data_IF_466552524436
#
_entry.id   IF_466552524436
#
_cell.length_a   1.000
_cell.length_b   1.000
_cell.length_c   1.000
_cell.angle_alpha   90.00
_cell.angle_beta   90.00
_cell.angle_gamma   90.00
#
_symmetry.space_group_name_H-M   'P 1'
#
loop_
_entity.id
_entity.type
_entity.pdbx_description
1 polymer ?
#
# COMPACT_ATOMS: atom_id res chain seq x y z
N UNK A 1 46.64 -21.93 8.84
CA UNK A 1 45.17 -21.55 8.24
C UNK A 1 44.39 -22.12 8.95
N UNK A 2 43.59 -22.11 9.91
CA UNK A 2 42.27 -22.31 10.51
C UNK A 2 41.40 -22.99 9.59
N UNK A 3 41.57 -24.34 9.84
CA UNK A 3 40.64 -25.13 9.35
C UNK A 3 38.94 -25.50 10.09
N UNK A 4 38.00 -24.35 9.29
CA UNK A 4 36.74 -24.30 10.54
C UNK A 4 35.89 -26.12 10.35
N UNK A 5 35.31 -26.12 11.82
CA UNK A 5 34.83 -27.44 11.54
C UNK A 5 34.03 -27.05 10.84
N UNK A 6 33.31 -28.85 10.11
CA UNK A 6 32.05 -29.00 9.35
C UNK A 6 30.90 -28.26 10.07
N UNK A 7 30.97 -28.35 11.34
CA UNK A 7 29.63 -28.03 12.17
C UNK A 7 29.75 -26.94 12.68
N UNK A 8 30.61 -26.08 12.50
CA UNK A 8 30.74 -24.63 12.58
C UNK A 8 30.65 -23.74 11.40
N UNK A 9 30.76 -24.39 10.33
CA UNK A 9 30.24 -24.22 8.58
C UNK A 9 28.98 -24.38 8.84
N UNK A 10 28.31 -25.48 9.59
CA UNK A 10 26.64 -25.62 9.43
C UNK A 10 25.53 -24.53 10.27
N UNK A 11 26.23 -24.40 10.96
CA UNK A 11 25.97 -23.25 12.15
C UNK A 11 25.81 -22.02 11.93
N UNK A 12 26.60 -21.80 11.11
CA UNK A 12 26.95 -20.19 10.07
C UNK A 12 26.26 -20.46 9.22
N UNK A 13 26.11 -21.04 8.56
CA UNK A 13 25.24 -21.44 7.33
C UNK A 13 23.33 -20.90 7.78
N UNK A 14 23.38 -22.06 9.36
CA UNK A 14 21.84 -22.16 9.26
C UNK A 14 22.04 -20.75 10.22
N UNK A 15 22.70 -20.21 10.93
CA UNK A 15 22.59 -18.69 11.26
C UNK A 15 21.86 -17.56 9.74
N UNK A 16 22.79 -17.74 9.57
CA UNK A 16 22.26 -16.63 8.22
C UNK A 16 21.05 -17.27 7.66
N UNK A 17 20.59 -18.38 6.95
CA UNK A 17 19.52 -18.64 6.57
C UNK A 17 18.11 -18.39 7.39
N UNK A 18 18.32 -18.51 8.85
CA UNK A 18 17.20 -17.87 10.17
C UNK A 18 17.04 -16.43 9.58
N UNK A 19 18.00 -15.75 9.31
CA UNK A 19 18.00 -14.49 9.34
C UNK A 19 17.38 -14.04 8.11
N UNK A 20 18.04 -14.90 6.90
CA UNK A 20 17.23 -14.32 5.82
C UNK A 20 15.72 -14.68 5.29
N UNK A 21 15.20 -15.82 6.37
CA UNK A 21 13.90 -16.02 5.96
C UNK A 21 12.49 -15.23 7.32
N UNK A 22 13.70 -14.88 8.40
CA UNK A 22 13.23 -13.70 8.73
C UNK A 22 12.82 -12.09 8.05
N UNK A 23 13.75 -11.98 7.27
CA UNK A 23 13.70 -10.72 6.43
C UNK A 23 12.71 -10.51 5.60
N UNK A 24 13.05 -12.35 4.83
CA UNK A 24 11.63 -12.04 3.98
C UNK A 24 10.37 -12.38 4.27
N UNK A 25 9.85 -12.76 5.52
CA UNK A 25 8.76 -13.32 6.34
C UNK A 25 8.23 -11.44 6.22
N UNK A 26 9.22 -10.60 7.15
CA UNK A 26 8.69 -9.06 7.47
C UNK A 26 8.66 -8.48 5.89
N UNK A 27 9.13 -8.62 5.05
CA UNK A 27 9.10 -8.24 3.64
C UNK A 27 7.63 -8.08 2.83
N UNK A 28 7.71 -9.68 3.05
CA UNK A 28 6.07 -10.00 2.83
C UNK A 28 4.81 -10.18 3.25
N UNK A 29 5.12 -9.89 4.31
CA UNK A 29 4.14 -9.59 5.94
C UNK A 29 3.48 -7.73 5.31
N UNK A 30 4.84 -6.86 5.10
CA UNK A 30 4.56 -5.93 4.74
C UNK A 30 3.63 -5.27 3.55
N UNK A 31 4.27 -5.76 2.47
CA UNK A 31 3.29 -6.01 0.50
C UNK A 31 2.23 -6.38 1.37
N UNK A 32 1.74 -7.58 2.05
CA UNK A 32 0.88 -8.48 2.02
C UNK A 32 -0.39 -7.31 2.89
N UNK A 33 0.22 -6.73 3.46
CA UNK A 33 -0.87 -5.94 4.40
C UNK A 33 -1.32 -4.42 3.51
N UNK A 34 -0.37 -3.66 2.85
CA UNK A 34 -0.40 -2.99 1.85
C UNK A 34 -1.90 -3.24 0.61
N UNK A 35 -1.74 -4.52 0.24
CA UNK A 35 -2.67 -5.18 -0.83
C UNK A 35 -4.00 -5.44 0.05
N UNK A 36 -3.82 -5.66 1.30
CA UNK A 36 -4.90 -6.43 1.95
C UNK A 36 -6.00 -4.82 2.10
N UNK A 37 -5.23 -3.82 2.51
CA UNK A 37 -5.57 -2.67 2.59
C UNK A 37 -6.21 -2.04 1.27
N UNK A 38 -6.00 -2.39 -0.09
CA UNK A 38 -6.44 -1.77 -1.40
C UNK A 38 -8.01 -2.06 -1.64
N UNK A 39 -8.35 -3.34 -1.23
CA UNK A 39 -10.00 -3.94 -1.50
C UNK A 39 -10.46 -2.80 -0.52
N UNK A 40 -10.34 -1.89 0.80
CA UNK A 40 -10.91 -0.79 1.59
C UNK A 40 -10.81 0.27 0.65
N UNK A 41 -9.77 0.74 0.41
CA UNK A 41 -9.96 1.83 -0.60
C UNK A 41 -10.65 1.95 -1.80
N UNK A 42 -10.55 0.55 -2.57
CA UNK A 42 -11.74 0.87 -3.46
C UNK A 42 -12.75 0.98 -3.34
N UNK A 43 -13.61 0.56 -2.26
CA UNK A 43 -14.52 0.40 -1.92
C UNK A 43 -14.81 1.80 -1.62
N UNK A 44 -14.31 2.62 -0.86
CA UNK A 44 -14.70 4.00 -0.66
C UNK A 44 -14.68 4.98 -1.89
N UNK A 45 -13.52 4.79 -2.41
CA UNK A 45 -13.21 5.19 -4.13
C UNK A 45 -14.46 4.68 -4.84
N UNK A 46 -15.60 3.50 -4.80
CA UNK A 46 -16.77 3.38 -5.06
C UNK A 46 -17.95 4.44 -4.48
N UNK A 47 -18.13 4.25 -2.91
CA UNK A 47 -18.54 4.84 -2.19
C UNK A 47 -18.64 6.60 -2.70
N UNK A 48 -17.35 7.38 -2.86
CA UNK A 48 -17.68 8.55 -3.32
C UNK A 48 -18.40 8.63 -4.34
N UNK A 49 -17.78 8.03 -5.59
CA UNK A 49 -18.48 8.03 -6.93
C UNK A 49 -20.12 7.61 -7.05
N UNK A 50 -20.55 7.04 -5.77
CA UNK A 50 -21.85 6.84 -5.79
C UNK A 50 -22.44 7.95 -5.01
N UNK A 51 -21.88 8.81 -3.86
CA UNK A 51 -22.40 10.07 -3.74
C UNK A 51 -22.01 11.12 -4.98
N UNK A 52 -21.37 11.45 -5.75
CA UNK A 52 -21.27 11.95 -6.56
C UNK A 52 -22.66 12.15 -7.69
N UNK A 53 -22.77 10.66 -8.06
CA UNK A 53 -23.97 10.39 -8.98
C UNK A 53 -24.83 10.66 -8.55
N UNK A 54 -25.68 10.46 -7.12
CA UNK A 54 -27.04 10.55 -6.44
C UNK A 54 -27.20 12.61 -6.48
N UNK A 55 -26.12 13.19 -6.58
CA UNK A 55 -26.47 14.23 -6.71
C UNK A 55 -26.36 15.03 -7.88
N UNK A 56 -25.77 14.57 -9.08
CA UNK A 56 -25.74 14.37 -10.53
C UNK A 56 -27.30 14.02 -10.44
N UNK A 57 -27.90 12.98 -10.11
CA UNK A 57 -29.68 13.12 -10.41
C UNK A 57 -30.29 13.53 -10.03
N UNK A 58 -30.03 14.67 -8.99
CA UNK A 58 -30.46 15.23 -8.04
C UNK A 58 -31.00 16.69 -9.24
N UNK A 59 -29.56 16.77 -9.93
CA UNK A 59 -29.45 17.90 -10.71
C UNK A 59 -30.60 18.34 -12.15
N UNK A 60 -30.70 16.58 -12.28
CA UNK A 60 -31.21 16.24 -13.68
C UNK A 60 -32.68 16.26 -13.27
N UNK A 61 -33.28 15.94 -12.33
CA UNK A 61 -34.76 15.88 -11.79
C UNK A 61 -34.81 17.29 -11.60
N UNK A 62 -34.33 17.98 -11.14
CA UNK A 62 -34.59 19.36 -10.64
C UNK A 62 -33.28 20.30 -11.26
N UNK A 63 -33.79 21.55 -12.38
CA UNK A 63 -32.61 22.28 -12.78
C UNK A 63 -32.29 23.49 -12.11
N UNK A 64 -33.59 23.21 -11.23
CA UNK A 64 -33.57 25.03 -10.15
C UNK A 64 -32.43 24.55 -9.15
N UNK A 65 -32.42 22.88 -8.35
CA UNK A 65 -31.22 22.67 -7.54
C UNK A 65 -30.37 22.98 -7.39
N UNK A 66 -30.12 23.87 -5.73
CA UNK A 66 -29.36 24.21 -4.96
C UNK A 66 -28.53 23.53 -4.71
N UNK A 67 -27.26 24.03 -4.48
CA UNK A 67 -26.50 23.24 -4.02
C UNK A 67 -26.10 22.98 -2.17
N UNK A 68 -26.91 22.40 -1.61
CA UNK A 68 -26.40 22.52 -0.03
C UNK A 68 -24.99 22.37 0.38
N UNK A 69 -24.63 23.05 1.34
CA UNK A 69 -23.12 22.36 2.11
C UNK A 69 -23.26 20.81 2.42
N UNK A 70 -24.57 20.55 3.00
CA UNK A 70 -24.56 18.79 2.81
C UNK A 70 -24.59 18.13 2.05
N UNK A 71 -24.68 18.14 0.53
CA UNK A 71 -24.43 17.69 -0.80
C UNK A 71 -22.74 17.47 -0.65
N UNK A 72 -21.94 18.44 -0.09
CA UNK A 72 -20.29 18.23 -0.29
C UNK A 72 -20.27 16.91 0.67
N UNK A 73 -21.02 17.13 1.99
CA UNK A 73 -20.83 15.90 2.81
C UNK A 73 -21.06 14.83 2.15
N UNK A 74 -21.89 14.47 1.32
CA UNK A 74 -22.63 13.23 0.64
C UNK A 74 -21.21 12.56 -1.08
N UNK A 75 -20.57 13.73 -1.12
CA UNK A 75 -19.67 13.42 -2.63
C UNK A 75 -18.55 13.17 -1.44
N UNK A 76 -17.62 13.83 -0.79
CA UNK A 76 -16.86 13.55 0.42
C UNK A 76 -17.69 12.76 1.52
N UNK A 77 -17.86 11.63 0.85
CA UNK A 77 -18.08 10.52 2.04
C UNK A 77 -19.28 10.16 2.64
N UNK A 78 -20.15 9.09 2.11
CA UNK A 78 -21.62 8.69 2.75
C UNK A 78 -20.75 7.76 3.90
N UNK A 79 -19.58 7.64 4.42
CA UNK A 79 -18.86 6.93 5.08
C UNK A 79 -17.89 7.64 6.20
N UNK A 80 -18.02 9.06 5.88
CA UNK A 80 -16.71 9.82 5.80
C UNK A 80 -15.26 9.23 5.72
N UNK A 81 -14.86 8.93 4.57
CA UNK A 81 -13.81 8.76 4.37
C UNK A 81 -13.45 8.91 2.76
N UNK A 82 -12.36 9.76 2.54
CA UNK A 82 -11.94 10.01 1.11
C UNK A 82 -11.37 9.17 0.61
N UNK A 83 -12.31 8.25 -0.43
CA UNK A 83 -11.23 7.07 -0.88
C UNK A 83 -10.70 7.59 -1.40
N UNK A 84 -10.02 8.28 -2.45
CA UNK A 84 -9.47 8.61 -3.93
C UNK A 84 -8.20 9.19 -3.16
N UNK A 85 -8.07 9.69 -1.44
CA UNK A 85 -7.27 10.24 -1.09
C UNK A 85 -6.35 9.28 -0.92
N UNK A 86 -6.98 8.56 0.22
CA UNK A 86 -6.82 6.77 0.86
C UNK A 86 -5.74 5.65 -0.39
N UNK A 87 -6.72 5.85 -1.60
CA UNK A 87 -5.76 4.67 -2.75
C UNK A 87 -4.70 5.43 -2.84
N UNK A 88 -4.61 7.19 -3.15
CA UNK A 88 -3.07 7.88 -3.54
C UNK A 88 -2.62 6.96 -2.24
N UNK A 89 -2.60 7.48 -1.09
CA UNK A 89 -1.93 7.61 0.27
C UNK A 89 -0.86 5.94 -0.08
N UNK A 90 -1.81 4.66 -0.09
CA UNK A 90 -1.63 3.71 -0.33
C UNK A 90 -0.47 3.84 -1.46
N UNK A 91 -0.86 3.70 -2.73
CA UNK A 91 -0.07 3.88 -3.88
C UNK A 91 1.56 4.81 -3.69
N UNK A 92 1.16 5.51 -2.88
CA UNK A 92 2.55 6.13 -2.30
C UNK A 92 3.54 5.42 -1.25
N UNK A 93 2.59 4.79 -0.36
CA UNK A 93 3.10 3.96 0.49
C UNK A 93 3.98 2.87 0.01
N UNK A 94 3.45 2.47 -1.37
CA UNK A 94 3.48 1.11 -1.44
C UNK A 94 5.16 1.33 -2.73
N UNK A 95 4.63 2.21 -3.17
CA UNK A 95 6.22 3.20 -3.89
C UNK A 95 7.39 3.20 -3.26
N UNK A 96 7.23 4.02 -2.35
CA UNK A 96 8.41 4.16 -1.06
C UNK A 96 8.74 3.13 -0.27
N UNK A 97 8.30 1.94 -0.08
CA UNK A 97 8.51 0.76 0.20
C UNK A 97 9.09 -0.09 -0.90
N UNK A 98 8.63 -0.42 -2.17
CA UNK A 98 9.82 -0.45 -2.97
C UNK A 98 10.93 0.20 -2.94
N UNK A 99 11.07 0.99 -3.21
CA UNK A 99 12.28 2.23 -3.34
C UNK A 99 13.34 2.02 -2.36
N UNK A 100 13.00 1.92 -0.90
CA UNK A 100 13.66 1.31 0.04
C UNK A 100 14.13 0.14 0.07
N UNK A 101 13.00 -1.04 -0.31
CA UNK A 101 13.78 -2.26 -0.76
C UNK A 101 14.96 -2.28 -1.75
N UNK A 102 14.55 -1.87 -2.87
CA UNK A 102 15.83 -1.64 -3.71
C UNK A 102 16.89 -0.95 -3.62
N UNK A 103 16.94 -0.14 -2.67
CA UNK A 103 18.09 0.42 -2.28
C UNK A 103 18.81 -0.05 -1.27
N UNK A 104 18.30 -0.77 -0.31
CA UNK A 104 18.88 -2.04 0.55
C UNK A 104 19.10 -2.83 -0.15
N UNK A 105 18.79 -3.67 -1.41
CA UNK A 105 19.41 -4.10 -2.10
C UNK A 105 20.68 -4.03 -2.94
N UNK A 106 20.30 -2.84 -3.40
CA UNK A 106 21.76 -2.11 -3.85
C UNK A 106 22.72 -1.75 -3.06
N UNK A 107 22.70 -1.67 -1.82
CA UNK A 107 23.51 -1.58 -0.67
C UNK A 107 24.32 -2.70 -0.43
N UNK A 108 23.44 -3.61 -0.51
CA UNK A 108 24.09 -5.16 -0.15
C UNK A 108 24.91 -6.01 -1.12
N UNK A 109 24.10 -5.65 -2.48
CA UNK A 109 24.97 -6.23 -3.62
C UNK A 109 25.89 -5.39 -4.24
N UNK A 110 25.67 -4.28 -4.55
CA UNK A 110 26.43 -2.94 -4.79
C UNK A 110 26.48 -2.88 -6.08
N UNK A 111 25.24 -4.07 -6.80
CA UNK A 111 25.01 -3.80 -8.25
C UNK A 111 23.65 -2.51 -8.15
N UNK A 112 23.63 -1.65 -8.99
CA UNK A 112 22.36 -1.01 -9.81
C UNK A 112 21.33 -1.25 -10.02
N UNK A 113 20.23 -1.09 -9.81
CA UNK A 113 18.98 -1.71 -10.35
C UNK A 113 18.35 -0.48 -10.68
N UNK A 114 18.15 -0.66 -12.05
CA UNK A 114 17.43 0.29 -12.43
C UNK A 114 16.28 0.31 -12.92
N UNK A 115 15.50 1.08 -12.31
CA UNK A 115 14.01 1.18 -12.11
C UNK A 115 12.59 0.33 -13.52
#
# INVERSE_FOLDING_TARGET
MRILSLSMLLLILLSSSITIAATIHVQSRKYVDMIGRLGGCYRHVLDDLCGMMDIALKFRDDPEYNYDPSDMEMIIMRDGVNGTQELIDLYNEFMNAIQTDLASLENATGIKIEP
#
